data_IF_512973111345
#
_entry.id   IF_512973111345
#
_cell.length_a   1.000
_cell.length_b   1.000
_cell.length_c   1.000
_cell.angle_alpha   90.00
_cell.angle_beta   90.00
_cell.angle_gamma   90.00
#
_symmetry.space_group_name_H-M   'P 1'
#
loop_
_entity.id
_entity.type
_entity.pdbx_description
1 polymer ?
#
# COMPACT_ATOMS: atom_id res chain seq x y z
N UNK A 1 43.15 -14.85 -64.82
CA UNK A 1 42.48 -13.89 -63.95
C UNK A 1 40.90 -14.92 -63.93
N UNK A 2 41.13 -14.81 -62.82
CA UNK A 2 39.36 -15.72 -62.30
C UNK A 2 38.88 -15.26 -61.26
N UNK A 3 37.85 -14.62 -61.40
CA UNK A 3 37.26 -13.58 -60.29
C UNK A 3 36.11 -14.59 -59.64
N UNK A 4 35.71 -15.26 -58.18
CA UNK A 4 34.92 -15.84 -57.87
C UNK A 4 34.34 -14.94 -57.15
N UNK A 5 32.73 -14.97 -57.14
CA UNK A 5 31.79 -13.98 -56.97
C UNK A 5 31.48 -15.03 -55.57
N UNK A 6 31.77 -14.73 -54.16
CA UNK A 6 31.05 -14.65 -53.43
C UNK A 6 29.51 -14.33 -53.03
N UNK A 7 28.64 -15.47 -53.15
CA UNK A 7 27.35 -14.77 -52.63
C UNK A 7 27.08 -15.33 -51.11
N UNK A 8 26.66 -14.38 -50.03
CA UNK A 8 26.58 -14.63 -48.64
C UNK A 8 25.21 -14.30 -48.71
N UNK A 9 24.02 -15.37 -48.19
CA UNK A 9 22.81 -15.52 -48.13
C UNK A 9 22.68 -15.25 -46.44
N UNK A 10 21.93 -14.30 -46.23
CA UNK A 10 21.88 -13.90 -45.12
C UNK A 10 20.77 -14.67 -44.35
N UNK A 11 20.45 -15.81 -43.23
CA UNK A 11 19.52 -16.45 -42.71
C UNK A 11 19.05 -15.37 -41.51
N UNK A 12 18.12 -14.72 -42.05
CA UNK A 12 17.27 -13.86 -41.15
C UNK A 12 16.62 -15.16 -40.30
N UNK A 13 16.75 -15.05 -38.87
CA UNK A 13 15.68 -15.86 -37.99
C UNK A 13 15.20 -15.04 -37.27
N UNK A 14 13.74 -15.45 -38.23
CA UNK A 14 12.49 -14.84 -37.44
C UNK A 14 12.03 -15.77 -36.17
N UNK A 15 12.60 -15.27 -35.28
CA UNK A 15 12.11 -16.00 -33.83
C UNK A 15 10.92 -15.13 -33.66
N UNK A 16 9.20 -16.39 -34.63
CA UNK A 16 8.39 -16.30 -33.88
C UNK A 16 8.05 -16.50 -32.76
N UNK A 17 7.91 -16.24 -31.54
CA UNK A 17 7.21 -16.61 -30.28
C UNK A 17 5.49 -17.66 -30.67
N UNK A 18 6.05 -18.42 -30.76
CA UNK A 18 4.49 -19.00 -30.85
C UNK A 18 3.51 -18.74 -29.36
N UNK A 19 2.46 -18.02 -29.34
CA UNK A 19 1.46 -17.95 -28.56
C UNK A 19 0.63 -18.65 -28.96
N UNK A 20 0.88 -20.13 -28.34
CA UNK A 20 0.55 -21.38 -28.59
C UNK A 20 -0.60 -21.68 -27.79
N UNK A 21 -1.20 -21.15 -26.82
CA UNK A 21 -2.29 -21.80 -25.93
C UNK A 21 -3.29 -20.17 -25.57
N UNK A 22 -3.28 -19.14 -26.60
CA UNK A 22 -4.16 -18.15 -26.19
C UNK A 22 -5.41 -18.66 -26.78
N UNK A 23 -6.67 -18.43 -25.63
CA UNK A 23 -7.74 -19.03 -25.67
C UNK A 23 -9.32 -17.81 -26.40
N UNK A 24 -8.39 -16.97 -25.72
CA UNK A 24 -9.02 -15.27 -25.94
C UNK A 24 -8.50 -14.22 -26.69
N UNK A 25 -8.88 -13.69 -27.17
CA UNK A 25 -8.56 -12.41 -27.76
C UNK A 25 -9.13 -11.21 -27.99
N UNK A 26 -9.05 -9.88 -26.76
CA UNK A 26 -9.60 -8.26 -26.43
C UNK A 26 -9.04 -7.56 -27.09
N UNK A 27 -9.56 -6.59 -27.23
CA UNK A 27 -8.73 -5.00 -27.51
C UNK A 27 -9.65 -4.34 -26.97
N UNK A 28 -9.18 -3.01 -25.83
CA UNK A 28 -9.29 -1.97 -24.77
C UNK A 28 -8.69 -0.90 -25.12
N UNK A 29 -9.14 0.16 -24.46
CA UNK A 29 -8.35 1.58 -24.64
C UNK A 29 -6.97 1.37 -23.54
N UNK A 30 -7.66 0.61 -22.60
CA UNK A 30 -6.80 0.43 -21.29
C UNK A 30 -6.42 -0.75 -20.31
N UNK A 31 -5.52 -1.49 -20.67
CA UNK A 31 -5.19 -2.50 -19.31
C UNK A 31 -4.83 -1.81 -18.15
N UNK A 32 -5.59 -2.48 -16.86
CA UNK A 32 -5.15 -2.33 -15.26
C UNK A 32 -4.83 -3.37 -15.05
N UNK A 33 -3.58 -3.20 -14.30
CA UNK A 33 -2.59 -4.27 -13.09
C UNK A 33 -2.62 -4.21 -12.15
N UNK A 34 -4.14 -4.90 -11.55
CA UNK A 34 -4.36 -4.86 -9.64
C UNK A 34 -5.46 -3.82 -9.88
N UNK A 35 -6.32 -4.82 -8.73
CA UNK A 35 -7.44 -4.14 -8.68
C UNK A 35 -7.97 -3.38 -7.26
N UNK A 36 -6.63 -3.07 -6.40
CA UNK A 36 -6.85 -2.29 -5.29
C UNK A 36 -7.55 -0.87 -5.09
N UNK A 37 -6.86 0.03 -4.29
CA UNK A 37 -7.74 1.26 -4.17
C UNK A 37 -7.17 2.22 -5.18
N UNK A 38 -6.19 2.17 -6.16
CA UNK A 38 -5.79 2.97 -6.88
C UNK A 38 -6.20 2.87 -8.75
N UNK A 39 -5.97 1.07 -8.95
CA UNK A 39 -6.40 0.67 -10.52
C UNK A 39 -7.96 0.14 -10.28
N UNK A 40 -8.86 0.21 -9.37
CA UNK A 40 -10.51 -0.27 -9.03
C UNK A 40 -10.83 1.85 -9.36
N UNK A 41 -10.18 2.85 -8.70
CA UNK A 41 -10.48 4.30 -8.83
C UNK A 41 -10.29 4.37 -10.49
N UNK A 42 -9.25 4.23 -10.61
CA UNK A 42 -8.74 4.16 -12.25
C UNK A 42 -9.61 4.16 -13.25
N UNK A 43 -9.94 2.52 -13.35
CA UNK A 43 -11.19 1.94 -14.19
C UNK A 43 -11.88 2.74 -14.05
N UNK A 44 -12.95 2.96 -12.71
CA UNK A 44 -14.04 4.07 -12.86
C UNK A 44 -14.24 5.03 -13.18
N UNK A 45 -12.94 6.07 -13.22
CA UNK A 45 -12.79 6.97 -13.79
C UNK A 45 -12.33 7.08 -15.27
N UNK A 46 -11.94 6.29 -15.53
CA UNK A 46 -11.90 6.00 -17.63
C UNK A 46 -13.30 5.30 -17.99
N UNK A 47 -13.97 4.58 -17.39
CA UNK A 47 -15.19 4.49 -17.62
C UNK A 47 -16.25 5.72 -17.61
N UNK A 48 -16.18 6.21 -17.28
CA UNK A 48 -16.39 7.77 -16.81
C UNK A 48 -16.69 8.95 -18.40
N UNK A 49 -15.01 8.69 -18.94
CA UNK A 49 -14.45 9.40 -19.91
C UNK A 49 -14.62 8.44 -21.07
N UNK A 50 -15.83 7.34 -21.31
CA UNK A 50 -16.25 6.57 -22.38
C UNK A 50 -14.87 5.65 -22.95
N UNK A 51 -13.94 5.30 -22.06
CA UNK A 51 -12.68 4.56 -22.50
C UNK A 51 -13.28 3.09 -22.33
N UNK A 52 -12.95 2.14 -22.69
CA UNK A 52 -13.12 0.13 -22.90
C UNK A 52 -11.55 0.13 -21.82
N UNK A 53 -12.26 -0.68 -20.83
CA UNK A 53 -11.14 -0.87 -19.87
C UNK A 53 -10.85 -2.01 -19.51
N UNK A 54 -10.12 -2.89 -18.93
CA UNK A 54 -9.89 -4.58 -18.51
C UNK A 54 -9.07 -4.18 -17.28
N UNK A 55 -9.30 -4.73 -16.07
CA UNK A 55 -8.90 -4.68 -14.84
C UNK A 55 -8.64 -6.28 -14.85
N UNK A 56 -7.24 -6.72 -14.21
CA UNK A 56 -6.77 -7.70 -13.99
C UNK A 56 -5.97 -7.83 -12.45
N UNK A 57 -7.00 -8.57 -11.89
CA UNK A 57 -6.69 -8.80 -10.41
C UNK A 57 -6.71 -9.87 -9.67
N UNK A 58 -5.34 -10.57 -8.66
CA UNK A 58 -4.56 -11.55 -8.60
C UNK A 58 -5.85 -12.38 -7.34
N UNK A 59 -6.52 -11.62 -7.12
CA UNK A 59 -7.57 -12.04 -5.61
C UNK A 59 -8.83 -12.24 -6.60
N UNK A 60 -9.95 -13.31 -5.63
CA UNK A 60 -10.97 -13.16 -6.18
C UNK A 60 -12.14 -11.97 -5.83
N UNK A 61 -11.26 -10.99 -5.37
CA UNK A 61 -12.16 -9.78 -5.57
C UNK A 61 -11.37 -8.49 -5.66
N UNK A 62 -12.27 -7.39 -5.72
CA UNK A 62 -11.35 -6.34 -6.21
C UNK A 62 -11.11 -5.34 -4.50
N UNK A 63 -10.36 -4.53 -4.53
CA UNK A 63 -10.42 -3.93 -3.24
C UNK A 63 -9.05 -3.61 -2.40
N UNK A 64 -8.12 -4.69 -2.51
CA UNK A 64 -6.64 -4.31 -2.18
C UNK A 64 -6.62 -4.89 -0.86
N UNK A 65 -5.99 -3.80 0.27
CA UNK A 65 -6.04 -3.61 1.20
C UNK A 65 -6.98 -3.58 1.89
N UNK A 66 -8.32 -3.74 1.63
CA UNK A 66 -9.73 -3.44 2.32
C UNK A 66 -9.82 -5.14 2.52
N UNK A 67 -9.95 -5.33 3.88
CA UNK A 67 -10.39 -6.54 4.60
C UNK A 67 -11.68 -6.23 5.61
N UNK A 68 -12.27 -7.34 5.45
CA UNK A 68 -13.57 -7.43 6.25
C UNK A 68 -13.95 -8.98 6.86
N UNK A 69 -14.33 -9.36 7.90
CA UNK A 69 -14.93 -10.69 8.26
C UNK A 69 -16.55 -10.33 8.45
N UNK A 70 -17.04 -11.43 7.65
CA UNK A 70 -18.51 -11.72 8.44
C UNK A 70 -18.66 -12.71 9.30
N UNK A 71 -18.86 -12.33 10.81
CA UNK A 71 -19.12 -13.60 11.64
C UNK A 71 -20.51 -14.44 11.35
N UNK A 72 -20.39 -15.31 11.18
CA UNK A 72 -21.09 -16.80 10.90
C UNK A 72 -22.42 -16.81 11.98
N UNK A 73 -22.32 -16.53 13.03
CA UNK A 73 -22.68 -16.63 14.20
C UNK A 73 -23.53 -15.72 14.54
N UNK A 74 -23.26 -14.15 14.67
CA UNK A 74 -23.83 -13.16 15.21
C UNK A 74 -24.60 -12.18 13.87
N UNK A 75 -24.04 -12.16 12.54
CA UNK A 75 -24.24 -11.91 11.38
C UNK A 75 -23.49 -10.42 11.49
N UNK A 76 -22.53 -9.92 12.22
CA UNK A 76 -21.60 -8.32 12.64
C UNK A 76 -20.71 -8.64 11.89
N UNK A 77 -20.32 -7.69 11.42
CA UNK A 77 -19.22 -7.03 10.03
C UNK A 77 -17.75 -6.71 11.18
N UNK A 78 -17.06 -7.04 10.64
CA UNK A 78 -15.62 -6.36 11.29
C UNK A 78 -14.70 -6.11 9.82
N UNK A 79 -14.08 -4.79 10.05
CA UNK A 79 -13.54 -4.12 9.47
C UNK A 79 -11.63 -4.36 9.95
N UNK A 80 -10.95 -5.22 9.31
CA UNK A 80 -9.44 -5.41 9.89
C UNK A 80 -8.44 -5.01 8.88
N UNK A 81 -8.82 -4.89 7.53
CA UNK A 81 -7.97 -3.86 7.11
C UNK A 81 -7.70 -2.36 7.19
N UNK A 82 -8.08 -2.33 5.89
CA UNK A 82 -8.29 0.01 6.26
C UNK A 82 -9.28 0.07 7.16
N UNK A 83 -8.96 1.07 8.06
CA UNK A 83 -9.43 1.36 9.66
C UNK A 83 -10.73 2.52 8.98
N UNK A 84 -10.22 4.07 8.18
CA UNK A 84 -11.07 4.85 8.02
C UNK A 84 -10.33 5.58 6.32
N UNK A 85 -11.11 6.49 6.05
CA UNK A 85 -10.59 7.56 4.78
C UNK A 85 -10.48 9.17 5.29
N UNK A 86 -9.50 9.47 4.92
CA UNK A 86 -9.42 10.60 5.53
C UNK A 86 -10.25 12.11 4.80
N UNK A 87 -10.88 12.84 5.23
CA UNK A 87 -11.26 14.24 4.20
C UNK A 87 -10.32 14.96 3.43
N UNK A 88 -10.01 13.94 1.60
CA UNK A 88 -8.92 14.42 1.09
C UNK A 88 -9.91 14.28 -0.28
N UNK A 89 -9.11 15.58 -1.37
CA UNK A 89 -9.55 15.24 -2.19
C UNK A 89 -11.38 15.10 -2.70
N UNK A 90 -11.37 14.52 -3.70
CA UNK A 90 -12.93 13.90 -4.25
C UNK A 90 -13.32 12.69 -3.70
N UNK A 91 -12.85 12.46 -2.54
CA UNK A 91 -13.28 11.44 -1.67
C UNK A 91 -14.60 10.46 -1.76
N UNK A 92 -15.19 11.75 -0.73
CA UNK A 92 -16.50 11.48 -0.87
C UNK A 92 -17.42 11.57 -1.75
N UNK A 93 -17.27 12.89 -2.45
CA UNK A 93 -18.02 12.72 -3.58
C UNK A 93 -17.69 11.29 -4.50
N UNK A 94 -16.70 10.17 -4.49
CA UNK A 94 -16.40 9.07 -5.34
C UNK A 94 -17.30 8.20 -4.75
N UNK A 95 -17.36 8.15 -3.15
CA UNK A 95 -18.53 7.17 -2.87
C UNK A 95 -19.84 7.65 -2.61
N UNK A 96 -20.47 9.11 -2.65
CA UNK A 96 -21.61 9.30 -3.29
C UNK A 96 -22.14 9.04 -5.12
N UNK A 97 -20.80 8.74 -5.95
CA UNK A 97 -21.50 8.24 -7.17
C UNK A 97 -21.64 6.72 -7.01
N UNK A 98 -21.08 5.80 -6.74
CA UNK A 98 -21.79 4.81 -6.07
C UNK A 98 -22.78 4.49 -5.02
N UNK A 99 -23.79 5.69 -4.55
CA UNK A 99 -24.89 5.79 -3.30
C UNK A 99 -24.51 5.02 -2.31
N UNK A 100 -23.14 4.83 -1.95
CA UNK A 100 -22.74 4.58 -0.60
C UNK A 100 -22.83 5.12 0.24
N UNK A 101 -24.06 5.75 1.52
CA UNK A 101 -23.58 6.87 2.23
C UNK A 101 -22.64 6.66 3.70
N UNK A 102 -22.01 7.74 3.60
CA UNK A 102 -20.89 7.75 4.58
C UNK A 102 -21.19 8.63 6.24
N UNK A 103 -20.26 8.49 6.77
CA UNK A 103 -20.51 8.78 7.81
C UNK A 103 -19.10 8.82 8.74
N UNK A 104 -18.78 9.82 9.85
CA UNK A 104 -18.16 9.53 10.85
C UNK A 104 -17.81 8.38 11.55
N UNK A 105 -16.46 7.97 11.60
CA UNK A 105 -15.80 6.96 12.12
C UNK A 105 -16.06 6.47 13.72
N UNK A 106 -16.98 5.73 14.09
CA UNK A 106 -17.16 5.31 15.13
C UNK A 106 -16.52 4.51 16.09
N UNK A 107 -15.98 4.90 16.65
CA UNK A 107 -14.35 4.05 17.63
C UNK A 107 -14.89 3.92 19.06
N UNK A 108 -14.87 2.16 19.47
CA UNK A 108 -15.21 2.09 21.01
C UNK A 108 -13.76 2.16 21.57
N UNK A 109 -13.94 3.42 22.60
CA UNK A 109 -12.50 3.52 23.53
C UNK A 109 -11.96 2.40 23.96
N UNK A 110 -10.68 2.04 24.10
CA UNK A 110 -10.12 1.07 24.31
C UNK A 110 -8.64 1.54 25.18
N UNK A 111 -8.55 0.66 26.15
CA UNK A 111 -7.46 0.93 26.81
C UNK A 111 -6.64 0.34 27.24
N UNK A 112 -5.71 1.25 26.67
CA UNK A 112 -4.09 0.32 26.40
C UNK A 112 -3.21 -0.17 27.36
N UNK A 113 -2.89 -1.16 26.85
CA UNK A 113 -1.81 -1.64 27.68
C UNK A 113 -0.45 -1.68 26.86
N UNK A 114 0.47 -1.19 27.82
CA UNK A 114 1.95 -1.42 26.44
C UNK A 114 2.67 -2.57 27.15
N UNK A 115 3.58 -3.31 26.77
CA UNK A 115 4.37 -4.55 26.72
C UNK A 115 5.59 -4.28 25.25
N UNK A 116 6.58 -4.98 26.01
CA UNK A 116 7.79 -5.47 25.35
C UNK A 116 6.99 -6.90 24.59
N UNK A 117 6.82 -7.09 23.29
CA UNK A 117 6.25 -8.37 22.97
C UNK A 117 7.63 -8.80 22.83
N UNK A 118 8.56 -8.74 22.50
CA UNK A 118 10.26 -10.08 22.61
C UNK A 118 10.15 -10.55 23.96
N UNK A 119 10.06 -9.69 25.39
CA UNK A 119 10.18 -10.56 26.75
C UNK A 119 8.21 -10.87 27.48
N UNK A 120 7.02 -10.05 27.18
CA UNK A 120 5.77 -10.59 27.24
C UNK A 120 5.79 -9.41 28.63
N UNK A 121 6.51 -8.71 28.69
CA UNK A 121 6.11 -8.04 29.87
C UNK A 121 5.91 -6.50 29.60
N UNK A 122 4.98 -6.22 30.85
CA UNK A 122 4.84 -4.35 30.87
C UNK A 122 5.82 -3.61 30.66
N UNK A 123 5.81 -2.25 29.88
CA UNK A 123 6.85 -1.46 29.58
C UNK A 123 6.07 -0.70 30.52
N UNK A 124 6.79 0.38 31.45
CA UNK A 124 6.23 1.34 32.67
C UNK A 124 6.49 2.59 32.02
N UNK A 125 7.12 2.81 30.71
CA UNK A 125 7.69 4.06 29.79
C UNK A 125 6.23 4.86 29.66
N UNK A 126 6.53 6.21 30.35
CA UNK A 126 5.70 7.30 30.35
C UNK A 126 5.64 7.66 28.83
N UNK A 127 4.67 8.31 28.05
CA UNK A 127 4.31 8.31 26.46
C UNK A 127 3.89 9.66 26.89
N UNK A 128 4.42 11.04 25.59
CA UNK A 128 4.04 12.18 25.79
C UNK A 128 2.79 12.37 26.16
N UNK A 129 2.10 13.27 26.98
CA UNK A 129 0.77 13.32 26.93
C UNK A 129 -0.06 14.33 26.01
N UNK A 130 -1.26 14.16 26.08
CA UNK A 130 -1.81 14.86 24.59
C UNK A 130 -1.40 16.09 24.35
N UNK A 131 -1.16 16.76 25.30
CA UNK A 131 -0.75 18.21 24.82
C UNK A 131 0.53 18.84 24.46
N UNK A 132 1.56 17.33 24.85
CA UNK A 132 3.05 17.51 24.27
C UNK A 132 3.15 16.73 22.95
N UNK A 133 1.87 15.63 22.83
CA UNK A 133 2.20 15.12 21.17
C UNK A 133 0.99 16.40 20.33
N UNK A 134 -0.17 17.02 20.88
CA UNK A 134 -0.46 17.55 19.72
C UNK A 134 0.39 19.19 19.55
N UNK A 135 1.04 19.32 20.64
CA UNK A 135 2.19 20.78 20.23
C UNK A 135 3.46 20.33 19.18
N UNK A 136 3.63 19.37 19.42
CA UNK A 136 4.80 18.81 18.43
C UNK A 136 4.16 18.28 17.43
N UNK A 137 2.82 17.86 16.85
CA UNK A 137 2.31 17.66 15.99
C UNK A 137 1.62 18.89 15.07
N UNK A 138 1.57 19.76 15.43
CA UNK A 138 1.09 21.12 15.33
C UNK A 138 2.74 21.73 14.64
N UNK A 139 3.87 21.51 15.29
CA UNK A 139 5.26 22.02 14.49
C UNK A 139 5.07 21.34 13.71
N UNK A 140 5.54 19.59 13.30
CA UNK A 140 5.25 19.04 12.20
C UNK A 140 4.44 19.39 10.94
N UNK A 141 3.05 19.49 11.17
CA UNK A 141 1.88 19.85 10.57
C UNK A 141 2.76 21.12 9.18
N UNK A 142 2.82 22.12 10.05
CA UNK A 142 3.71 23.62 9.67
C UNK A 142 4.68 23.34 8.61
N UNK A 143 5.91 22.16 8.88
CA UNK A 143 6.99 21.96 7.68
C UNK A 143 6.39 20.36 6.86
N UNK A 144 5.36 19.99 7.09
CA UNK A 144 4.83 19.49 5.69
C UNK A 144 4.20 19.90 4.91
N UNK A 145 3.34 21.33 5.32
CA UNK A 145 2.92 22.39 5.02
C UNK A 145 4.13 22.72 3.52
N UNK A 146 5.47 23.19 4.11
CA UNK A 146 5.99 24.05 3.34
C UNK A 146 6.37 22.72 2.24
N UNK A 147 6.64 21.47 2.23
CA UNK A 147 7.23 20.37 1.04
C UNK A 147 5.73 19.84 0.74
N UNK A 148 4.96 20.07 0.85
CA UNK A 148 2.83 19.44 0.68
C UNK A 148 2.98 19.66 -1.20
N UNK A 149 3.44 20.93 -1.08
CA UNK A 149 3.16 21.04 -2.70
C UNK A 149 4.11 20.53 -4.12
N UNK A 150 4.74 19.71 -3.43
CA UNK A 150 6.33 18.50 -4.13
C UNK A 150 6.11 17.30 -3.97
N UNK A 151 5.34 16.86 -2.84
CA UNK A 151 5.33 15.59 -2.49
C UNK A 151 3.97 14.92 -2.74
N UNK A 152 2.90 15.60 -2.34
CA UNK A 152 1.19 15.24 -2.52
C UNK A 152 0.12 15.86 -3.37
N UNK A 153 -0.57 15.44 -4.09
CA UNK A 153 -0.55 13.89 -4.08
C UNK A 153 0.31 13.14 -4.94
N UNK A 154 1.08 13.85 -5.14
CA UNK A 154 2.07 12.97 -6.39
C UNK A 154 3.90 14.32 -6.32
N UNK A 155 4.83 13.15 -7.29
CA UNK A 155 5.86 13.92 -7.31
C UNK A 155 6.03 14.49 -8.82
N UNK A 156 5.45 15.00 -9.05
CA UNK A 156 4.92 15.64 -10.39
C UNK A 156 5.86 16.70 -10.11
N UNK A 157 5.42 17.69 -8.89
CA UNK A 157 6.25 18.77 -8.95
C UNK A 157 7.59 18.81 -7.96
N UNK A 158 8.01 17.70 -7.81
CA UNK A 158 9.40 17.25 -7.00
C UNK A 158 10.52 17.78 -8.20
N UNK A 159 11.64 18.58 -7.57
CA UNK A 159 12.97 19.11 -8.09
C UNK A 159 13.38 18.17 -8.91
N UNK A 160 13.52 18.78 -10.17
CA UNK A 160 13.84 17.37 -11.32
C UNK A 160 15.97 17.62 -11.43
N UNK A 161 16.60 19.08 -10.48
CA UNK A 161 17.79 18.69 -10.53
C UNK A 161 18.27 18.39 -9.22
N UNK A 162 18.93 17.58 -8.89
CA UNK A 162 19.62 17.04 -7.60
C UNK A 162 20.36 18.74 -6.72
N UNK A 163 20.32 19.95 -7.35
CA UNK A 163 21.02 20.65 -6.60
C UNK A 163 19.56 21.80 -5.92
N UNK A 164 18.24 21.26 -6.17
CA UNK A 164 16.81 22.00 -5.70
C UNK A 164 16.18 21.22 -4.61
N UNK A 165 16.91 19.68 -4.48
CA UNK A 165 16.12 18.84 -3.74
C UNK A 165 16.08 19.02 -1.79
N UNK A 166 15.27 19.70 -1.21
CA UNK A 166 15.55 20.05 0.23
C UNK A 166 16.19 18.97 0.29
N UNK A 167 17.42 19.21 1.48
CA UNK A 167 18.18 18.73 2.55
C UNK A 167 17.23 17.66 3.37
N UNK A 168 15.99 18.50 4.09
CA UNK A 168 15.36 17.87 5.13
C UNK A 168 14.69 16.60 4.57
N UNK A 169 14.32 16.73 3.11
CA UNK A 169 13.19 15.67 2.81
C UNK A 169 14.64 14.05 2.42
N UNK A 170 16.00 14.46 2.64
CA UNK A 170 16.56 13.79 2.18
C UNK A 170 17.20 12.80 3.81
N UNK A 171 17.01 13.54 4.80
CA UNK A 171 17.37 13.09 6.52
C UNK A 171 16.89 12.15 6.19
N UNK A 172 17.93 10.79 7.17
CA UNK A 172 17.29 9.97 7.98
C UNK A 172 16.25 10.55 9.58
N UNK A 173 14.62 10.12 9.28
CA UNK A 173 13.59 10.88 10.15
C UNK A 173 13.77 11.25 12.12
N UNK A 174 14.90 10.67 12.25
CA UNK A 174 15.39 10.34 13.52
C UNK A 174 16.32 12.03 13.55
N UNK A 175 16.75 12.12 12.73
CA UNK A 175 17.52 13.34 12.46
C UNK A 175 16.51 14.59 12.16
N UNK A 176 15.74 14.49 11.61
CA UNK A 176 14.43 15.75 11.23
C UNK A 176 13.81 15.70 12.50
N UNK A 177 13.76 14.51 13.13
CA UNK A 177 13.00 14.96 14.57
C UNK A 177 13.85 15.72 15.67
N UNK A 178 14.82 15.03 15.73
CA UNK A 178 15.73 16.21 16.18
C UNK A 178 15.98 17.30 15.87
N UNK A 179 16.52 17.48 14.87
CA UNK A 179 16.05 19.08 14.14
C UNK A 179 15.20 19.47 14.65
N UNK A 180 14.05 19.33 14.69
CA UNK A 180 12.52 20.38 14.51
C UNK A 180 11.62 19.96 16.32
N UNK A 181 12.11 19.28 16.97
CA UNK A 181 11.80 18.97 18.95
C UNK A 181 10.72 18.15 18.05
N UNK A 182 10.26 17.14 17.32
CA UNK A 182 9.32 16.26 16.87
C UNK A 182 9.37 15.29 17.98
N UNK A 183 10.26 14.87 18.89
CA UNK A 183 9.90 13.28 19.49
C UNK A 183 8.86 12.72 20.28
N UNK A 184 7.93 13.84 20.73
CA UNK A 184 6.41 13.96 21.18
C UNK A 184 5.40 13.01 20.08
N UNK A 185 5.58 13.64 19.35
CA UNK A 185 4.64 13.34 17.72
C UNK A 185 5.08 11.84 17.97
N UNK A 186 6.30 11.55 17.19
CA UNK A 186 6.60 10.15 16.82
C UNK A 186 5.88 9.23 17.68
N UNK A 187 5.84 8.38 18.16
CA UNK A 187 4.78 7.76 19.10
C UNK A 187 3.54 7.67 18.35
N UNK A 188 2.58 8.70 18.15
CA UNK A 188 1.72 8.88 17.48
C UNK A 188 1.85 8.67 15.54
N UNK A 189 2.59 9.25 15.05
CA UNK A 189 2.73 8.79 14.16
C UNK A 189 3.30 7.54 13.38
N UNK A 190 4.11 6.70 14.48
CA UNK A 190 4.47 5.23 14.62
C UNK A 190 2.97 4.36 14.60
N UNK A 191 2.20 5.28 15.33
CA UNK A 191 0.79 4.51 15.25
C UNK A 191 -0.61 4.34 14.29
N UNK A 192 0.01 5.13 13.57
CA UNK A 192 -1.13 5.26 12.71
C UNK A 192 -0.46 4.96 11.35
N UNK A 193 0.96 5.10 10.48
CA UNK A 193 1.53 4.88 9.83
C UNK A 193 2.66 3.73 9.62
N UNK A 194 3.45 4.24 10.93
CA UNK A 194 4.61 3.61 11.27
C UNK A 194 4.84 2.12 11.11
N UNK A 195 4.00 1.35 11.57
CA UNK A 195 4.14 0.30 11.64
C UNK A 195 4.11 -0.38 10.29
N UNK A 196 4.15 -0.08 9.15
CA UNK A 196 4.07 -0.19 7.99
C UNK A 196 5.31 0.04 7.40
N UNK A 197 6.66 0.47 8.11
CA UNK A 197 7.39 1.16 7.45
C UNK A 197 8.66 1.01 7.77
N UNK A 198 8.89 -0.41 8.99
CA UNK A 198 9.92 -0.99 9.45
C UNK A 198 10.46 0.22 10.57
N UNK A 199 11.83 0.53 10.40
CA UNK A 199 12.86 0.98 11.47
C UNK A 199 12.08 2.34 11.12
N UNK A 200 11.34 3.32 11.64
CA UNK A 200 11.23 4.46 11.36
C UNK A 200 12.53 4.99 11.27
N UNK A 201 13.14 5.29 12.44
CA UNK A 201 14.43 6.27 12.82
C UNK A 201 15.56 6.37 11.54
N UNK A 202 15.46 5.32 11.30
CA UNK A 202 16.29 5.26 9.85
C UNK A 202 15.57 5.06 8.48
N UNK A 203 14.34 5.42 8.46
CA UNK A 203 13.48 6.03 6.98
C UNK A 203 13.85 7.43 6.58
N UNK A 204 14.22 7.29 5.10
CA UNK A 204 14.23 8.89 4.84
C UNK A 204 12.68 9.66 4.78
N UNK A 205 13.23 11.05 5.37
CA UNK A 205 11.63 11.96 5.97
C UNK A 205 11.07 11.94 4.81
N UNK A 206 11.22 11.89 3.53
CA UNK A 206 10.28 12.18 2.43
C UNK A 206 9.57 10.82 1.93
N UNK A 207 9.73 9.66 2.43
CA UNK A 207 8.70 9.12 2.81
C UNK A 207 7.84 8.44 4.00
N UNK A 208 8.59 9.08 4.91
CA UNK A 208 7.46 9.48 6.49
C UNK A 208 6.75 10.36 6.15
N UNK A 209 7.17 11.69 5.45
CA UNK A 209 5.86 12.60 5.08
C UNK A 209 5.03 12.16 4.12
N UNK A 210 5.49 11.23 3.38
CA UNK A 210 4.23 10.67 1.94
C UNK A 210 3.61 9.66 2.94
N UNK A 211 3.87 8.94 3.65
CA UNK A 211 3.09 7.75 4.71
C UNK A 211 2.25 8.65 5.43
N UNK A 212 2.67 9.70 6.14
CA UNK A 212 1.70 10.65 7.41
C UNK A 212 1.86 12.07 7.04
N UNK A 213 1.49 12.47 6.23
CA UNK A 213 1.35 13.89 5.17
C UNK A 213 0.83 15.04 6.09
N UNK A 214 1.08 16.22 5.65
CA UNK A 214 -0.01 17.23 6.12
C UNK A 214 -1.40 16.99 6.54
N UNK A 215 -2.12 16.24 5.75
CA UNK A 215 -3.68 16.15 5.54
C UNK A 215 -3.55 14.86 6.64
N UNK A 216 -3.35 13.94 7.44
CA UNK A 216 -3.17 12.65 8.26
C UNK A 216 -2.66 13.33 9.78
N UNK A 217 -1.70 14.97 9.62
CA UNK A 217 -1.58 15.66 10.54
C UNK A 217 -2.97 16.60 11.04
N UNK A 218 -3.27 17.30 9.73
CA UNK A 218 -4.23 18.19 10.00
C UNK A 218 -5.73 16.95 10.64
N UNK A 219 -6.01 15.97 9.81
CA UNK A 219 -6.88 15.09 10.47
C UNK A 219 -6.54 14.16 11.92
N UNK A 220 -5.71 14.46 12.73
CA UNK A 220 -5.28 14.21 13.98
C UNK A 220 -5.23 15.14 14.58
N UNK A 221 -5.32 16.37 14.71
CA UNK A 221 -5.63 17.75 14.97
C UNK A 221 -7.01 18.20 14.99
N UNK A 222 -7.71 17.60 14.15
CA UNK A 222 -9.18 17.97 14.26
C UNK A 222 -9.77 18.59 13.29
N UNK A 223 -8.61 19.25 12.39
CA UNK A 223 -8.78 20.06 11.29
C UNK A 223 -9.58 20.04 10.17
N UNK A 224 -9.51 18.52 9.65
CA UNK A 224 -10.24 17.39 8.46
C UNK A 224 -10.33 16.41 9.45
N UNK A 225 -11.63 16.33 8.82
CA UNK A 225 -12.54 15.23 9.28
C UNK A 225 -11.84 13.87 8.75
N UNK A 226 -12.60 12.02 8.92
CA UNK A 226 -12.47 11.05 8.66
C UNK A 226 -13.85 10.38 8.36
N UNK A 227 -14.11 9.58 7.76
CA UNK A 227 -15.35 8.87 7.54
C UNK A 227 -15.15 7.37 7.17
N UNK A 228 -16.38 6.83 7.27
CA UNK A 228 -16.27 5.23 7.23
C UNK A 228 -17.77 5.00 6.30
N UNK A 229 -17.72 4.33 5.79
CA UNK A 229 -19.26 3.65 4.93
C UNK A 229 -20.16 3.60 6.34
N UNK A 230 -21.64 4.07 6.15
CA UNK A 230 -22.87 3.87 7.00
C UNK A 230 -23.15 1.85 7.38
N UNK A 231 -22.92 1.26 6.15
CA UNK A 231 -22.91 -0.20 6.11
C UNK A 231 -21.52 -0.58 7.08
N UNK A 232 -20.30 -0.09 7.57
CA UNK A 232 -19.00 -0.12 7.74
C UNK A 232 -18.35 -1.26 6.98
N UNK A 233 -18.91 -1.62 5.67
CA UNK A 233 -18.16 -2.31 5.24
C UNK A 233 -17.43 -1.44 4.00
N UNK A 234 -16.14 -1.38 4.15
CA UNK A 234 -15.45 -0.71 3.19
C UNK A 234 -15.31 -1.48 2.21
N UNK A 235 -15.45 -2.76 1.88
CA UNK A 235 -15.58 -3.75 0.31
C UNK A 235 -16.98 -2.89 -0.45
N UNK A 236 -17.85 -2.25 -0.16
CA UNK A 236 -19.03 -1.85 -0.64
C UNK A 236 -18.58 -1.01 -2.36
N UNK A 237 -17.48 -0.31 -1.58
CA UNK A 237 -17.02 0.52 -3.10
C UNK A 237 -16.55 -0.33 -3.84
N UNK A 238 -15.57 -1.27 -3.60
CA UNK A 238 -15.22 -1.99 -4.69
C UNK A 238 -15.78 -3.03 -5.04
N UNK A 239 -17.20 -3.91 -4.48
CA UNK A 239 -17.92 -4.32 -5.34
C UNK A 239 -18.71 -3.92 -6.26
N UNK A 240 -19.15 -2.27 -5.92
CA UNK A 240 -19.81 -1.28 -6.85
C UNK A 240 -19.25 -1.25 -8.30
N UNK A 241 -17.81 -0.97 -8.00
CA UNK A 241 -16.87 -1.19 -9.24
C UNK A 241 -16.57 -2.23 -9.87
N UNK A 242 -16.86 -3.74 -9.14
CA UNK A 242 -16.61 -4.78 -9.80
C UNK A 242 -18.49 -4.93 -10.71
N UNK A 243 -19.18 -4.23 -10.33
CA UNK A 243 -20.49 -4.47 -10.73
C UNK A 243 -20.96 -3.47 -11.91
N UNK A 244 -20.29 -2.05 -12.26
CA UNK A 244 -20.09 -1.17 -12.90
C UNK A 244 -19.08 -2.20 -14.01
N UNK A 245 -17.89 -2.01 -13.89
CA UNK A 245 -17.94 -2.93 -14.87
C UNK A 245 -18.09 -4.30 -15.29
N UNK A 246 -18.36 -4.87 -14.74
CA UNK A 246 -19.23 -6.41 -15.31
C UNK A 246 -17.79 -7.68 -15.65
N UNK A 247 -18.01 -7.66 -17.13
CA UNK A 247 -17.40 -8.77 -17.36
C UNK A 247 -15.49 -8.13 -18.09
N UNK A 248 -15.65 -7.06 -17.62
CA UNK A 248 -14.13 -6.50 -18.00
C UNK A 248 -13.41 -6.40 -16.16
N UNK A 249 -14.00 -7.21 -15.50
CA UNK A 249 -13.27 -7.69 -14.28
C UNK A 249 -12.32 -8.90 -14.51
N UNK A 250 -11.00 -9.05 -14.89
CA UNK A 250 -10.63 -10.32 -14.19
C UNK A 250 -10.29 -10.87 -12.95
N UNK A 251 -10.78 -11.29 -12.18
CA UNK A 251 -10.67 -11.47 -10.72
C UNK A 251 -9.87 -13.16 -10.85
N UNK A 252 -9.20 -13.53 -9.86
CA UNK A 252 -8.54 -14.68 -9.87
C UNK A 252 -7.54 -14.88 -11.11
N UNK A 253 -6.85 -13.50 -11.64
CA UNK A 253 -5.87 -13.82 -12.97
C UNK A 253 -4.63 -12.80 -12.59
N UNK A 254 -3.88 -13.28 -13.10
CA UNK A 254 -2.07 -12.01 -13.32
C UNK A 254 -2.29 -12.20 -14.84
N UNK A 255 -1.25 -11.36 -15.11
CA UNK A 255 -0.72 -10.98 -16.64
C UNK A 255 0.78 -11.67 -16.15
N UNK A 256 1.10 -12.58 -17.36
CA UNK A 256 1.99 -13.54 -16.98
C UNK A 256 3.30 -13.25 -18.43
N UNK A 257 3.13 -12.30 -18.65
CA UNK A 257 3.82 -12.27 -20.33
C UNK A 257 3.27 -10.69 -20.84
N UNK A 258 3.94 -9.55 -21.08
CA UNK A 258 3.83 -8.13 -21.61
C UNK A 258 4.52 -8.09 -22.66
N UNK A 259 4.53 -7.34 -24.32
CA UNK A 259 5.22 -6.73 -25.11
C UNK A 259 4.58 -5.30 -25.09
N UNK A 260 5.30 -4.41 -24.30
CA UNK A 260 5.24 -3.14 -24.46
C UNK A 260 6.01 -2.40 -25.44
N UNK A 261 5.57 -1.46 -26.06
CA UNK A 261 5.59 -0.30 -27.19
C UNK A 261 5.41 1.01 -27.32
N UNK A 262 5.90 2.00 -27.60
CA UNK A 262 5.10 2.82 -27.90
C UNK A 262 3.96 3.65 -28.57
N UNK A 263 3.41 2.30 -29.31
CA UNK A 263 2.30 2.04 -30.29
C UNK A 263 1.16 1.74 -29.28
N UNK A 264 1.55 0.86 -28.16
CA UNK A 264 0.71 0.13 -27.72
C UNK A 264 0.95 -0.75 -26.67
N UNK A 265 0.18 -1.94 -26.20
CA UNK A 265 0.66 -3.30 -24.91
C UNK A 265 -0.31 -4.07 -25.55
N UNK A 266 0.59 -5.38 -25.57
CA UNK A 266 -0.25 -7.22 -25.55
C UNK A 266 0.10 -7.57 -23.97
N UNK A 267 -0.65 -7.78 -22.91
CA UNK A 267 -0.97 -8.50 -22.08
C UNK A 267 -1.53 -9.97 -22.00
N UNK A 268 -0.93 -10.77 -22.35
CA UNK A 268 -1.08 -12.09 -21.52
C UNK A 268 -1.49 -12.15 -20.07
N UNK A 269 -2.71 -12.52 -20.02
CA UNK A 269 -3.63 -12.99 -18.50
C UNK A 269 -3.79 -14.22 -18.55
N UNK A 270 -2.78 -15.04 -17.43
CA UNK A 270 -3.47 -16.07 -17.02
C UNK A 270 -4.72 -16.21 -15.96
N UNK A 271 -5.76 -16.64 -16.18
CA UNK A 271 -7.08 -16.68 -15.48
C UNK A 271 -7.32 -17.86 -14.91
N UNK A 272 -7.89 -18.06 -13.79
CA UNK A 272 -8.74 -19.32 -12.99
C UNK A 272 -8.65 -20.26 -13.70
N UNK A 273 -8.03 -21.65 -13.60
CA UNK A 273 -8.06 -23.01 -14.36
C UNK A 273 -6.96 -22.75 -15.53
N UNK A 274 -6.40 -21.83 -15.26
CA UNK A 274 -4.65 -22.04 -16.60
C UNK A 274 -5.70 -20.84 -17.54
N UNK A 275 -6.70 -20.92 -17.65
CA UNK A 275 -7.16 -19.77 -19.29
C UNK A 275 -6.45 -18.51 -19.61
N UNK A 276 -6.13 -18.78 -21.17
CA UNK A 276 -5.32 -17.34 -21.28
C UNK A 276 -5.97 -16.38 -22.34
N UNK A 277 -5.75 -15.32 -22.05
CA UNK A 277 -6.59 -14.46 -22.68
C UNK A 277 -5.34 -13.39 -23.17
N UNK A 278 -5.40 -12.96 -24.25
CA UNK A 278 -4.20 -12.11 -24.90
C UNK A 278 -5.29 -10.81 -25.51
N UNK A 279 -4.77 -9.54 -24.64
CA UNK A 279 -5.55 -8.29 -24.31
C UNK A 279 -4.51 -7.56 -25.06
N UNK A 280 -4.78 -7.06 -26.14
CA UNK A 280 -4.38 -6.02 -27.04
C UNK A 280 -4.76 -4.48 -26.53
N UNK A 281 -4.11 -3.39 -25.98
CA UNK A 281 -4.30 -2.41 -25.43
C UNK A 281 -3.67 -0.97 -25.89
N UNK A 282 -3.80 0.19 -25.65
CA UNK A 282 -3.28 1.25 -26.42
C UNK A 282 -2.82 1.96 -24.83
N UNK A 283 -3.16 1.32 -23.96
CA UNK A 283 -2.31 2.20 -22.74
C UNK A 283 -1.96 0.73 -21.47
N UNK A 284 -1.28 0.79 -20.82
CA UNK A 284 -1.07 -0.20 -20.09
C UNK A 284 -1.19 1.02 -18.24
N UNK A 285 -1.85 0.84 -17.40
CA UNK A 285 -1.54 1.13 -15.96
C UNK A 285 -1.15 0.09 -15.01
N UNK A 286 -0.28 0.40 -14.49
CA UNK A 286 0.55 -0.74 -13.35
C UNK A 286 -0.05 -0.27 -11.82
N UNK A 287 -1.09 -1.01 -10.95
CA UNK A 287 -1.52 -0.46 -10.39
C UNK A 287 -1.30 -1.09 -8.91
N UNK A 288 0.05 -1.89 -8.38
CA UNK A 288 0.78 -2.99 -7.70
C UNK A 288 1.91 -1.88 -7.31
N UNK A 289 2.13 -2.51 -5.90
CA UNK A 289 3.62 -2.04 -5.62
C UNK A 289 4.62 -2.47 -6.76
N UNK A 290 5.44 -1.94 -7.54
CA UNK A 290 6.35 -2.15 -8.61
C UNK A 290 7.54 -2.77 -7.95
N UNK A 291 8.17 -3.95 -6.87
CA UNK A 291 9.23 -4.90 -6.77
C UNK A 291 9.20 -5.42 -8.05
N UNK A 292 10.81 -5.93 -8.36
CA UNK A 292 11.32 -6.50 -9.10
C UNK A 292 10.14 -8.29 -9.09
N UNK A 293 10.10 -8.65 -8.12
CA UNK A 293 9.11 -9.89 -8.11
C UNK A 293 7.82 -9.88 -8.72
N UNK A 294 7.45 -8.28 -7.69
CA UNK A 294 6.02 -8.44 -8.32
C UNK A 294 5.77 -7.90 -10.16
N UNK A 295 6.85 -7.69 -10.53
CA UNK A 295 7.30 -7.21 -12.09
C UNK A 295 7.29 -8.58 -12.99
N UNK A 296 7.59 -9.77 -12.38
CA UNK A 296 7.51 -11.17 -13.01
C UNK A 296 6.27 -11.17 -14.38
N UNK A 297 7.28 -11.48 -15.71
CA UNK A 297 6.15 -11.41 -16.36
C UNK A 297 6.06 -9.94 -17.19
N UNK A 298 6.22 -8.86 -16.80
CA UNK A 298 6.84 -7.76 -17.02
C UNK A 298 7.53 -7.60 -18.11
N UNK A 299 7.88 -7.07 -19.63
CA UNK A 299 8.75 -6.74 -20.38
C UNK A 299 9.46 -5.65 -19.95
N UNK A 300 9.97 -5.21 -18.21
CA UNK A 300 10.83 -4.14 -18.22
C UNK A 300 11.95 -4.00 -18.63
N UNK A 301 12.14 -2.43 -19.30
CA UNK A 301 13.18 -2.95 -19.75
C UNK A 301 14.67 -1.97 -18.82
N UNK A 302 15.72 -1.70 -19.00
CA UNK A 302 16.96 -1.05 -18.37
C UNK A 302 16.76 0.05 -17.58
N UNK A 303 15.88 0.85 -18.14
CA UNK A 303 15.38 2.32 -17.56
C UNK A 303 14.46 1.72 -16.53
N UNK A 304 13.18 1.09 -16.20
CA UNK A 304 12.64 0.54 -15.40
C UNK A 304 13.51 0.46 -14.76
N UNK A 305 14.43 -0.93 -14.60
CA UNK A 305 14.98 -1.78 -14.14
C UNK A 305 15.57 -1.01 -12.93
N UNK A 306 16.36 0.12 -13.57
CA UNK A 306 17.56 1.05 -12.58
C UNK A 306 16.53 1.75 -11.69
N UNK A 307 15.39 2.25 -11.80
CA UNK A 307 14.59 2.35 -10.40
C UNK A 307 14.22 1.47 -9.77
N UNK A 308 13.63 0.81 -10.62
CA UNK A 308 13.01 -0.42 -9.35
C UNK A 308 13.92 -1.22 -8.93
N UNK A 309 15.15 -1.66 -8.95
CA UNK A 309 15.88 -2.44 -8.30
C UNK A 309 16.87 -1.42 -6.86
N UNK A 310 16.56 -0.62 -6.52
CA UNK A 310 16.35 0.43 -5.52
C UNK A 310 15.77 0.62 -4.37
N UNK A 311 14.37 -0.15 -4.52
CA UNK A 311 13.23 -0.12 -3.38
C UNK A 311 13.58 -1.05 -2.39
N UNK A 312 13.71 -0.44 -1.26
CA UNK A 312 13.32 -0.78 -0.13
C UNK A 312 11.67 -0.84 0.04
N UNK A 313 11.75 -1.98 0.94
CA UNK A 313 10.39 -2.26 1.37
C UNK A 313 9.66 -2.60 2.94
N UNK A 314 8.53 -2.75 3.36
CA UNK A 314 8.35 -3.88 4.61
C UNK A 314 6.79 -4.79 3.61
N UNK A 315 6.74 -5.49 4.53
CA UNK A 315 5.57 -6.56 4.04
C UNK A 315 4.85 -6.49 5.31
N UNK A 316 3.57 -5.91 5.01
CA UNK A 316 2.36 -5.72 5.80
C UNK A 316 1.18 -7.35 6.00
N UNK A 317 0.87 -7.60 7.26
CA UNK A 317 0.40 -8.61 7.30
C UNK A 317 -1.33 -8.28 8.50
N UNK A 318 -2.44 -8.24 8.29
CA UNK A 318 -3.49 -7.97 8.90
C UNK A 318 -4.55 -9.06 9.40
N UNK A 319 -4.81 -9.37 10.47
CA UNK A 319 -5.19 -10.40 10.80
C UNK A 319 -7.00 -10.51 12.01
N UNK A 320 -7.89 -11.13 11.93
CA UNK A 320 -8.82 -11.30 13.02
C UNK A 320 -8.59 -12.63 14.19
N UNK A 321 -7.73 -12.37 15.47
CA UNK A 321 -7.88 -13.66 16.37
C UNK A 321 -8.46 -13.81 17.51
N UNK A 322 -8.55 -14.71 18.07
CA UNK A 322 -9.75 -14.97 19.19
C UNK A 322 -9.08 -16.21 20.01
N UNK A 323 -8.59 -15.48 21.85
CA UNK A 323 -8.30 -16.01 22.50
C UNK A 323 -9.07 -15.88 23.90
N UNK A 324 -9.60 -16.53 25.01
CA UNK A 324 -10.11 -16.07 26.20
C UNK A 324 -9.49 -15.58 26.97
N UNK A 325 -8.19 -15.59 26.76
CA UNK A 325 -6.79 -14.65 27.42
C UNK A 325 -6.84 -13.78 27.12
N UNK A 326 -7.21 -12.83 25.41
CA UNK A 326 -7.25 -11.69 25.24
C UNK A 326 -8.21 -10.53 26.09
N UNK A 327 -7.72 -9.74 26.78
CA UNK A 327 -8.53 -8.81 27.41
C UNK A 327 -9.62 -7.77 26.16
N UNK A 328 -10.85 -8.02 26.83
CA UNK A 328 -11.54 -7.55 26.03
C UNK A 328 -11.88 -6.21 26.19
N UNK A 329 -11.76 -5.01 25.81
CA UNK A 329 -11.78 -4.11 25.91
C UNK A 329 -10.58 -2.92 25.76
N UNK A 330 -9.55 -3.91 25.78
CA UNK A 330 -7.96 -3.43 25.77
C UNK A 330 -7.54 -3.41 24.31
N UNK A 331 -6.11 -2.36 24.10
CA UNK A 331 -5.14 -2.61 22.64
C UNK A 331 -4.19 -2.72 23.73
N UNK A 332 -3.54 -4.20 23.33
CA UNK A 332 -2.21 -4.73 23.87
C UNK A 332 -1.46 -4.23 22.17
N UNK A 333 -0.79 -2.68 23.34
CA UNK A 333 0.71 -2.54 21.86
C UNK A 333 1.68 -2.60 22.58
N UNK A 334 2.58 -3.19 21.34
CA UNK A 334 3.80 -3.16 21.18
C UNK A 334 4.90 -2.09 21.43
N UNK A 335 5.45 -2.23 22.60
CA UNK A 335 6.83 -1.21 23.27
C UNK A 335 8.13 -2.12 22.87
N UNK A 336 9.13 -1.42 22.21
CA UNK A 336 10.17 -2.27 22.39
C UNK A 336 11.64 -1.20 23.57
N UNK A 337 12.06 -1.31 24.68
CA UNK A 337 12.27 -0.47 25.08
C UNK A 337 14.05 0.30 24.42
N UNK A 338 14.40 -1.45 24.11
CA UNK A 338 15.73 -1.05 23.30
C UNK A 338 15.88 -0.09 22.13
N UNK A 339 15.10 -0.06 21.72
CA UNK A 339 14.96 0.81 20.52
C UNK A 339 14.44 2.54 20.25
N UNK A 340 14.75 3.25 19.62
CA UNK A 340 14.75 4.83 19.47
C UNK A 340 13.50 4.68 19.72
N UNK A 341 12.87 5.94 20.65
CA UNK A 341 11.61 6.05 21.22
C UNK A 341 10.69 4.74 21.85
N UNK A 342 11.42 3.94 22.11
CA UNK A 342 10.68 2.54 22.44
C UNK A 342 9.69 1.95 21.07
N UNK A 343 10.15 2.44 20.37
CA UNK A 343 9.11 1.44 18.85
C UNK A 343 9.68 0.36 18.80
N UNK A 344 8.50 -0.33 18.40
CA UNK A 344 9.12 -2.10 17.99
C UNK A 344 10.12 -2.19 16.64
N UNK A 345 11.35 -2.74 16.33
CA UNK A 345 11.75 -3.21 15.43
C UNK A 345 10.87 -3.68 14.24
N UNK A 346 11.53 -4.27 13.15
CA UNK A 346 11.22 -5.24 12.39
C UNK A 346 11.96 -6.62 12.41
N UNK A 347 11.25 -8.09 12.27
CA UNK A 347 9.54 -8.04 12.29
C UNK A 347 9.24 -7.91 13.10
N UNK A 348 8.04 -7.10 13.73
CA UNK A 348 7.38 -7.16 14.93
C UNK A 348 5.61 -7.51 14.47
N UNK A 349 4.85 -7.84 16.02
CA UNK A 349 3.65 -7.91 16.49
C UNK A 349 3.24 -6.28 16.54
N UNK A 350 2.63 -5.44 15.87
CA UNK A 350 2.34 -4.06 16.55
C UNK A 350 1.50 -3.91 18.06
N UNK A 351 0.10 -5.10 17.28
CA UNK A 351 -0.57 -4.49 18.04
C UNK A 351 -1.70 -5.56 18.79
N UNK A 352 -2.78 -5.78 19.70
CA UNK A 352 -3.48 -6.54 19.49
C UNK A 352 -4.90 -6.07 19.98
N UNK A 353 -5.79 -5.22 19.42
CA UNK A 353 -6.86 -4.37 19.27
C UNK A 353 -8.34 -5.35 19.88
N UNK A 354 -8.68 -4.93 20.48
CA UNK A 354 -9.89 -5.50 20.84
C UNK A 354 -11.26 -4.94 19.63
N UNK A 355 -12.11 -5.42 18.52
CA UNK A 355 -12.45 -5.57 17.52
C UNK A 355 -14.57 -5.54 18.34
N UNK A 356 -14.87 -6.15 19.26
CA UNK A 356 -15.99 -6.91 20.00
C UNK A 356 -16.04 -8.01 20.14
N UNK A 357 -17.00 -8.77 20.44
CA UNK A 357 -17.37 -9.89 21.06
C UNK A 357 -16.22 -11.25 20.52
N UNK A 358 -15.28 -10.78 21.37
CA UNK A 358 -14.08 -11.66 21.75
C UNK A 358 -12.57 -11.90 20.39
N UNK A 359 -13.56 -11.13 19.76
CA UNK A 359 -12.38 -10.89 18.01
C UNK A 359 -10.79 -9.63 18.19
N UNK A 360 -9.98 -9.73 18.24
CA UNK A 360 -9.28 -8.73 18.34
C UNK A 360 -8.28 -8.79 16.57
N UNK A 361 -8.25 -7.64 16.43
CA UNK A 361 -7.34 -7.32 15.09
C UNK A 361 -5.94 -7.11 15.77
N UNK A 362 -5.09 -7.87 14.53
CA UNK A 362 -3.53 -7.92 14.64
C UNK A 362 -2.96 -7.92 13.51
N UNK A 363 -1.58 -6.87 13.46
CA UNK A 363 -1.03 -6.29 12.25
C UNK A 363 0.32 -6.64 12.78
N UNK A 364 1.08 -7.37 11.87
CA UNK A 364 2.43 -7.82 11.50
C UNK A 364 3.35 -6.93 10.61
N UNK A 365 4.67 -6.39 11.05
CA UNK A 365 5.36 -5.86 9.75
C UNK A 365 6.51 -6.87 9.63
N UNK A 366 6.96 -7.16 8.57
CA UNK A 366 8.03 -8.18 8.35
C UNK A 366 9.06 -7.45 7.37
N UNK A 367 10.45 -8.26 7.49
CA UNK A 367 11.12 -7.55 6.44
C UNK A 367 10.75 -8.07 4.86
N UNK A 368 11.51 -7.36 3.57
CA UNK A 368 11.09 -8.11 2.61
C UNK A 368 11.43 -9.70 2.61
N UNK A 369 10.51 -10.34 1.77
CA UNK A 369 10.06 -11.84 1.43
C UNK A 369 9.84 -12.46 2.57
N UNK A 370 9.31 -11.51 3.78
CA UNK A 370 8.24 -11.99 5.06
C UNK A 370 7.38 -12.81 4.52
N UNK A 371 6.41 -13.78 5.18
CA UNK A 371 5.68 -14.78 4.31
C UNK A 371 4.51 -14.68 5.40
N UNK A 372 2.98 -15.13 5.18
CA UNK A 372 2.15 -15.02 6.02
C UNK A 372 2.03 -16.38 7.16
N UNK A 373 3.24 -17.24 6.80
CA UNK A 373 3.53 -18.52 7.62
C UNK A 373 4.31 -17.67 8.68
N UNK A 374 5.24 -16.66 8.16
CA UNK A 374 6.58 -16.43 9.32
C UNK A 374 5.43 -15.40 10.33
N UNK A 375 4.78 -14.58 9.10
CA UNK A 375 3.67 -13.47 10.43
C UNK A 375 2.47 -14.25 11.07
N UNK A 376 2.49 -15.32 10.97
CA UNK A 376 1.43 -15.83 11.76
C UNK A 376 2.44 -17.08 12.92
N UNK A 377 3.83 -17.17 12.63
CA UNK A 377 4.23 -17.49 13.65
C UNK A 377 5.10 -16.73 14.93
N UNK A 378 5.39 -15.71 14.18
CA UNK A 378 5.55 -14.12 15.09
C UNK A 378 4.83 -13.96 16.28
N UNK A 379 3.03 -13.95 15.84
CA UNK A 379 1.89 -13.65 16.78
C UNK A 379 2.05 -14.67 17.41
N UNK A 380 1.76 -16.08 16.87
CA UNK A 380 2.05 -17.09 18.26
C UNK A 380 3.17 -16.95 19.01
N UNK A 381 4.15 -16.65 18.97
CA UNK A 381 5.83 -16.44 20.17
C UNK A 381 5.09 -15.40 20.84
N UNK A 382 5.13 -14.05 20.15
CA UNK A 382 4.41 -12.77 20.80
C UNK A 382 3.49 -12.85 22.33
N UNK A 383 2.05 -13.73 21.34
CA UNK A 383 0.94 -14.27 22.44
C UNK A 383 1.39 -14.83 23.35
N UNK A 384 2.29 -16.53 23.17
CA UNK A 384 2.72 -17.14 24.09
C UNK A 384 3.96 -16.47 25.18
N UNK A 385 4.99 -15.63 24.66
CA UNK A 385 5.94 -14.53 25.61
C UNK A 385 4.56 -13.72 26.70
N UNK A 386 3.55 -12.88 26.32
CA UNK A 386 2.97 -12.21 26.99
C UNK A 386 2.29 -12.90 28.09
N UNK A 387 1.98 -14.32 27.95
CA UNK A 387 0.94 -15.07 28.59
C UNK A 387 2.28 -15.89 29.72
N UNK A 388 3.39 -15.83 29.40
CA UNK A 388 4.20 -16.65 30.28
C UNK A 388 4.78 -15.83 30.89
N UNK A 389 4.88 -14.10 30.81
CA UNK A 389 5.43 -12.96 31.74
C UNK A 389 4.03 -12.79 32.20
N UNK A 390 3.11 -13.56 32.34
CA UNK A 390 1.85 -12.73 33.22
C UNK A 390 0.80 -11.55 32.62
N UNK A 391 1.48 -11.11 31.42
CA UNK A 391 0.97 -9.31 31.53
C UNK A 391 -0.40 -10.08 30.20
N UNK A 392 -0.77 -11.40 30.13
CA UNK A 392 -2.21 -11.87 29.86
C UNK A 392 -2.29 -13.06 30.24
N UNK A 393 -3.97 -13.77 30.81
CA UNK A 393 -3.77 -14.97 31.85
C UNK A 393 -3.01 -16.10 30.84
N UNK A 394 -3.06 -17.15 31.16
CA UNK A 394 -2.19 -18.43 30.60
C UNK A 394 -3.54 -19.15 29.89
N UNK A 395 -2.71 -19.51 28.99
CA UNK A 395 -3.20 -19.56 27.88
C UNK A 395 -4.22 -21.20 27.88
N UNK A 396 -4.20 -22.03 29.25
CA UNK A 396 -4.79 -23.40 29.27
C UNK A 396 -4.19 -24.06 28.49
N UNK A 397 -4.86 -25.02 27.76
CA UNK A 397 -5.16 -25.61 26.71
C UNK A 397 -5.00 -25.12 25.02
N UNK A 398 -5.91 -24.08 25.01
CA UNK A 398 -6.23 -23.94 23.87
C UNK A 398 -5.25 -23.19 23.00
N UNK A 399 -5.45 -22.80 21.54
CA UNK A 399 -4.53 -21.97 20.86
C UNK A 399 -5.43 -20.99 20.06
N UNK A 400 -4.43 -19.83 20.01
CA UNK A 400 -4.98 -18.58 19.50
C UNK A 400 -5.81 -19.08 17.76
N UNK A 401 -6.95 -18.86 18.09
CA UNK A 401 -7.71 -18.64 16.68
C UNK A 401 -7.56 -17.62 15.28
N UNK A 402 -7.31 -18.26 14.49
CA UNK A 402 -7.31 -17.03 13.18
C UNK A 402 -8.24 -17.31 12.55
N UNK A 403 -9.45 -16.41 12.53
CA UNK A 403 -10.42 -16.21 12.19
C UNK A 403 -10.80 -15.73 10.96
N UNK A 404 -9.93 -14.54 10.52
CA UNK A 404 -9.75 -13.89 9.17
C UNK A 404 -8.25 -13.50 9.10
N UNK A 405 -7.50 -13.22 8.17
CA UNK A 405 -6.02 -13.09 7.88
C UNK A 405 -5.94 -12.40 6.23
N UNK A 406 -5.16 -11.95 6.07
CA UNK A 406 -5.34 -11.04 4.98
C UNK A 406 -3.30 -10.53 4.74
N UNK A 407 -3.11 -10.29 3.47
CA UNK A 407 -1.74 -10.49 3.65
C UNK A 407 -1.97 -9.16 2.67
N UNK A 408 -1.17 -7.59 3.11
CA UNK A 408 -0.94 -6.49 2.50
C UNK A 408 0.20 -6.70 1.24
N UNK A 409 1.24 -7.36 1.37
CA UNK A 409 1.68 -7.74 0.50
C UNK A 409 3.12 -6.50 0.52
N UNK A 410 4.33 -6.64 0.12
CA UNK A 410 5.17 -4.96 -0.08
C UNK A 410 4.40 -3.23 0.48
N UNK A 411 5.05 -3.11 0.93
CA UNK A 411 4.37 -1.60 0.98
C UNK A 411 5.15 -0.81 1.82
N UNK A 412 5.21 0.84 1.36
CA UNK A 412 5.96 1.71 1.42
C UNK A 412 7.25 1.56 0.40
N UNK A 413 7.14 0.97 -0.84
CA UNK A 413 8.17 1.34 -1.51
C UNK A 413 8.80 3.16 -1.25
N UNK A 414 10.27 2.89 -1.14
CA UNK A 414 11.06 3.93 -0.72
C UNK A 414 12.79 3.50 -0.94
N UNK A 415 13.22 4.13 -0.97
CA UNK A 415 15.00 4.56 -1.19
C UNK A 415 15.77 5.29 -0.14
N UNK A 416 17.06 5.19 -0.13
CA UNK A 416 17.51 5.95 0.81
C UNK A 416 17.52 7.49 0.76
N UNK A 417 18.53 8.05 1.68
CA UNK A 417 18.29 9.34 1.40
C UNK A 417 19.21 9.92 0.39
N UNK A 418 20.38 9.08 0.14
CA UNK A 418 21.28 9.23 -0.88
C UNK A 418 20.67 8.96 -2.14
N UNK A 419 20.04 8.45 -2.15
CA UNK A 419 19.38 7.56 -3.87
C UNK A 419 18.31 8.93 -3.83
N UNK A 420 17.18 9.71 -2.90
CA UNK A 420 16.55 10.45 -3.06
C UNK A 420 17.84 11.56 -3.82
N UNK A 421 18.19 11.74 -3.21
CA UNK A 421 19.22 13.07 -3.54
C UNK A 421 19.74 13.09 -5.18
N UNK A 422 20.13 12.14 -5.10
CA UNK A 422 20.58 11.53 -6.35
C UNK A 422 19.79 11.77 -8.01
N UNK A 423 18.58 12.15 -7.28
CA UNK A 423 17.25 11.77 -8.42
C UNK A 423 16.77 11.16 -8.71
N UNK A 424 16.72 10.25 -7.36
CA UNK A 424 15.96 9.18 -7.63
C UNK A 424 14.13 8.88 -8.21
N UNK A 425 13.70 10.32 -7.59
CA UNK A 425 12.28 10.68 -7.79
C UNK A 425 12.37 10.97 -9.32
N UNK A 426 12.92 11.77 -9.82
CA UNK A 426 13.06 12.47 -11.05
C UNK A 426 13.16 11.29 -12.13
N UNK A 427 14.11 9.94 -12.15
CA UNK A 427 13.88 8.91 -12.46
C UNK A 427 12.77 8.46 -12.93
N UNK A 428 12.03 8.03 -11.47
CA UNK A 428 11.24 7.53 -11.32
C UNK A 428 10.08 8.20 -12.37
N UNK A 429 9.66 8.80 -11.90
CA UNK A 429 8.72 10.09 -12.59
C UNK A 429 8.68 10.62 -14.08
N UNK A 430 9.85 9.89 -14.32
CA UNK A 430 10.06 10.15 -15.95
C UNK A 430 9.52 8.66 -16.83
N UNK A 431 9.41 7.35 -16.04
CA UNK A 431 8.75 6.63 -16.31
C UNK A 431 7.00 7.00 -16.85
N UNK A 432 6.52 7.51 -16.28
CA UNK A 432 5.37 8.31 -16.64
C UNK A 432 4.94 8.06 -18.32
N UNK A 433 4.49 7.09 -18.80
CA UNK A 433 4.03 7.20 -20.23
C UNK A 433 4.95 6.20 -21.03
N UNK A 434 6.37 5.96 -20.22
CA UNK A 434 7.51 5.28 -21.02
C UNK A 434 6.74 3.70 -21.43
N UNK A 435 6.83 3.45 -22.76
CA UNK A 435 6.29 2.26 -23.56
C UNK A 435 5.23 1.82 -23.17
N UNK A 436 4.03 3.15 -23.56
CA UNK A 436 2.92 3.08 -23.14
C UNK A 436 1.98 2.66 -21.83
N UNK A 437 3.46 2.99 -20.90
CA UNK A 437 2.86 2.19 -19.60
C UNK A 437 2.72 3.42 -18.93
N UNK A 438 1.49 3.64 -17.79
CA UNK A 438 1.64 4.36 -16.58
C UNK A 438 1.28 3.57 -14.99
N UNK A 439 1.74 4.64 -14.48
CA UNK A 439 2.05 3.61 -13.28
C UNK A 439 1.09 4.39 -11.91
N UNK A 440 0.55 4.15 -11.04
CA UNK A 440 0.15 4.38 -9.69
C UNK A 440 0.14 3.77 -8.51
N UNK A 441 -0.42 4.38 -7.84
CA UNK A 441 -0.32 3.49 -6.24
C UNK A 441 0.62 4.03 -5.33
N UNK A 442 0.91 3.56 -4.42
CA UNK A 442 1.49 4.28 -3.19
C UNK A 442 3.03 4.30 -3.24
N UNK A 443 3.95 3.92 -4.30
CA UNK A 443 5.33 4.20 -5.09
C UNK A 443 5.60 5.41 -5.36
N UNK A 444 4.11 5.55 -5.77
CA UNK A 444 4.06 7.05 -6.58
C UNK A 444 3.67 8.50 -5.85
N UNK A 445 2.72 8.13 -4.50
CA UNK A 445 1.96 8.88 -3.59
C UNK A 445 2.05 8.54 -2.37
N UNK A 446 0.84 8.72 -1.42
CA UNK A 446 0.84 8.11 -0.11
C UNK A 446 0.35 6.96 -0.43
N UNK A 447 0.37 6.21 0.69
CA UNK A 447 0.47 4.82 1.05
C UNK A 447 -1.42 4.81 1.40
N UNK A 448 -2.10 5.91 1.39
CA UNK A 448 -3.60 5.71 1.85
C UNK A 448 -4.39 6.11 0.81
N UNK A 449 -5.83 5.55 1.15
CA UNK A 449 -6.49 5.35 -0.38
C UNK A 449 -6.99 6.96 -1.05
N UNK A 450 -7.35 7.47 -0.10
CA UNK A 450 -7.85 9.24 -0.86
C UNK A 450 -6.47 9.66 -1.70
N UNK A 451 -5.08 9.48 -1.29
CA UNK A 451 -4.05 10.12 -1.87
C UNK A 451 -4.03 9.50 -3.39
N UNK A 452 -3.74 8.10 -3.52
CA UNK A 452 -3.87 7.18 -4.88
C UNK A 452 -4.83 7.38 -5.23
N UNK A 453 -5.85 8.31 -5.15
CA UNK A 453 -7.01 8.40 -5.29
C UNK A 453 -6.83 10.00 -6.07
N UNK A 454 -6.14 10.78 -5.30
CA UNK A 454 -6.00 12.48 -5.78
C UNK A 454 -4.97 12.11 -6.90
N UNK A 455 -3.87 11.51 -6.97
CA UNK A 455 -3.07 11.22 -7.40
C UNK A 455 -3.19 10.32 -9.57
N UNK A 456 -4.35 10.02 -9.27
CA UNK A 456 -4.95 9.48 -10.24
C UNK A 456 -5.30 10.30 -11.23
N UNK A 457 -6.83 11.36 -10.18
CA UNK A 457 -7.17 12.32 -10.78
C UNK A 457 -6.46 13.89 -11.20
N UNK A 458 -5.83 13.68 -10.70
CA UNK A 458 -4.69 15.09 -10.81
C UNK A 458 -3.48 14.79 -11.85
N UNK A 459 -3.15 13.59 -11.77
CA UNK A 459 -1.66 13.08 -12.45
C UNK A 459 -1.71 12.13 -13.34
N UNK A 460 -1.86 11.67 -13.26
CA UNK A 460 -2.01 9.90 -13.91
C UNK A 460 -3.21 9.80 -14.98
N UNK A 461 -4.38 9.74 -14.95
CA UNK A 461 -5.44 10.06 -15.83
C UNK A 461 -5.04 10.87 -16.93
N UNK A 462 -5.07 12.33 -16.73
CA UNK A 462 -4.62 13.46 -17.60
C UNK A 462 -3.50 12.80 -18.41
N UNK A 463 -2.55 12.37 -18.04
CA UNK A 463 -1.56 11.93 -18.57
C UNK A 463 -1.48 10.99 -19.60
N UNK A 464 -2.49 10.18 -18.90
CA UNK A 464 -2.89 8.78 -20.08
C UNK A 464 -4.06 9.36 -20.86
N UNK A 465 -5.09 10.04 -20.45
CA UNK A 465 -6.07 10.38 -21.51
C UNK A 465 -5.26 11.19 -22.59
N UNK A 466 -4.39 11.91 -22.57
CA UNK A 466 -4.35 13.03 -23.57
C UNK A 466 -2.96 12.25 -24.80
N UNK A 467 -2.77 10.98 -24.21
CA UNK A 467 -1.93 9.95 -25.21
C UNK A 467 -2.59 8.82 -25.89
N UNK A 468 -4.04 8.55 -25.58
CA UNK A 468 -5.10 7.56 -25.80
C UNK A 468 -5.16 7.54 -27.63
#
# INVERSE_FOLDING_TARGET
>A
MSTRIFAVVLFLSLVAATFTNVTTFIERDVVILGGGASGAHAAAQLHKFDKTVVVVEKQSRLGGHVASFDDPQTGKLYDYGVNSYTDYGAARAFFARFNIEVQGPVRSPLISTYADFNTGRITNLSMPSSNETTAALRRYLVICEEYEPMISPSYANFPNTTADIPEDLTLNFSEFVKKYNLSAAVPRIFQVTGLGMGNLANQTTLYVMQAFGADLARSLLGEVSSFVPVSRRKQDLYDAIAELLGNDVFLSSVAVRTNRTRKGVEVEVRGPNGQRTLISAKKLLIAFEPTLSNLEGIDIDDTEKAVFSKWEWSNVYVGVVSHPSLPKGYSLANQDPSNWLSLPGTPSVGRFDHLGDGYFRVLVTGPPGYNSCDAKSLINKSFERLARAGTIPSLGTKRLEYVAWSDHGPMHLRVSGSEVRGGHITEQYRLQGHKSTYYTGGAWSGQFTPQVWELNDKVVLPGLLATL
#
